data_IF_106524234415
#
_entry.id   IF_106524234415
#
_cell.length_a   1.000
_cell.length_b   1.000
_cell.length_c   1.000
_cell.angle_alpha   90.00
_cell.angle_beta   90.00
_cell.angle_gamma   90.00
#
_symmetry.space_group_name_H-M   'P 1'
#
loop_
_entity.id
_entity.type
_entity.pdbx_description
1 polymer ?
#
# COMPACT_ATOMS: atom_id res chain seq x y z
N UNK A 1 -7.63 13.15 22.36
CA UNK A 1 -7.82 11.93 21.54
C UNK A 1 -6.39 12.33 20.94
N UNK A 2 -5.62 11.15 21.28
CA UNK A 2 -4.21 10.95 20.64
C UNK A 2 -4.50 10.73 19.18
N UNK A 3 -4.03 11.62 18.30
CA UNK A 3 -3.88 10.95 16.91
C UNK A 3 -3.25 9.87 16.54
N UNK A 4 -3.98 8.95 16.25
CA UNK A 4 -3.29 7.66 15.93
C UNK A 4 -2.43 7.67 14.94
N UNK A 5 -1.06 8.13 14.52
CA UNK A 5 -0.35 8.33 13.38
C UNK A 5 0.24 6.72 12.99
N UNK A 6 -0.73 6.17 12.84
CA UNK A 6 -0.95 4.71 12.07
C UNK A 6 -0.04 4.68 10.54
N UNK A 7 0.99 4.61 10.44
CA UNK A 7 1.46 4.62 9.23
C UNK A 7 1.15 3.44 8.18
N UNK A 8 0.78 3.83 7.43
CA UNK A 8 0.08 3.24 6.07
C UNK A 8 1.93 3.21 5.35
N UNK A 9 1.59 1.40 4.84
CA UNK A 9 2.74 1.17 3.67
C UNK A 9 2.22 0.86 2.77
N UNK A 10 2.61 0.83 1.34
CA UNK A 10 1.76 0.21 0.03
C UNK A 10 3.37 -0.25 -0.81
N UNK A 11 3.43 -1.79 -0.80
CA UNK A 11 4.49 -2.37 -1.56
C UNK A 11 3.98 -3.46 -2.15
N UNK A 12 5.27 -4.03 -3.20
CA UNK A 12 5.09 -5.49 -3.75
C UNK A 12 6.20 -6.16 -3.76
N UNK A 13 6.23 -7.29 -4.21
CA UNK A 13 7.77 -8.42 -4.08
C UNK A 13 7.71 -8.11 -5.79
N UNK A 14 9.40 -8.26 -5.92
CA UNK A 14 9.37 -8.53 -7.61
C UNK A 14 9.87 -10.09 -7.65
N UNK A 15 10.20 -10.11 -8.40
CA UNK A 15 10.33 -11.84 -8.88
C UNK A 15 11.26 -12.53 -7.97
N UNK A 16 12.20 -11.65 -7.85
CA UNK A 16 13.38 -11.99 -6.65
C UNK A 16 13.04 -12.07 -5.21
N UNK A 17 11.49 -11.64 -5.28
CA UNK A 17 11.08 -11.66 -3.60
C UNK A 17 11.83 -10.50 -2.52
N UNK A 18 11.90 -9.60 -3.49
CA UNK A 18 12.73 -8.34 -2.48
C UNK A 18 11.65 -7.23 -2.85
N UNK A 19 11.00 -6.81 -1.06
CA UNK A 19 9.94 -5.63 -1.14
C UNK A 19 10.06 -4.46 -1.78
N UNK A 20 9.41 -4.02 -2.70
CA UNK A 20 9.28 -2.83 -3.77
C UNK A 20 8.71 -1.76 -3.13
N UNK A 21 9.34 -0.62 -2.41
CA UNK A 21 7.95 0.32 -1.70
C UNK A 21 7.51 1.13 -2.68
N UNK A 22 6.29 1.34 -2.93
CA UNK A 22 5.91 2.19 -4.16
C UNK A 22 4.91 3.36 -2.75
N UNK A 23 4.84 3.55 -1.52
CA UNK A 23 3.81 4.61 -0.68
C UNK A 23 4.26 4.02 0.92
N UNK A 24 4.45 5.64 1.23
CA UNK A 24 4.44 5.57 3.31
C UNK A 24 3.15 6.88 3.09
N UNK A 25 2.29 6.78 3.56
CA UNK A 25 1.21 7.86 4.45
C UNK A 25 1.03 7.32 5.80
N UNK A 26 0.08 8.13 6.05
CA UNK A 26 -0.75 7.90 7.24
C UNK A 26 -2.27 7.55 6.99
N UNK A 27 -2.73 6.66 7.81
CA UNK A 27 -4.13 6.15 7.85
C UNK A 27 -5.39 7.47 8.31
N UNK A 28 -5.13 8.39 8.77
CA UNK A 28 -5.62 9.29 9.08
C UNK A 28 -6.34 10.07 7.84
N UNK A 29 -5.12 10.10 6.50
CA UNK A 29 -5.45 10.78 5.49
C UNK A 29 -5.70 10.14 4.77
N UNK A 30 -6.23 8.41 4.89
CA UNK A 30 -6.55 7.55 3.70
C UNK A 30 -8.09 7.18 3.42
N UNK A 31 -8.95 8.38 2.73
CA UNK A 31 -10.23 8.20 2.67
C UNK A 31 -10.23 6.75 1.52
N UNK A 32 -11.28 6.14 2.28
CA UNK A 32 -11.58 4.57 1.00
C UNK A 32 -11.52 5.48 -0.70
N UNK A 33 -11.79 6.42 -1.02
CA UNK A 33 -11.44 6.89 -2.59
C UNK A 33 -10.53 7.12 -2.43
N UNK A 34 -9.44 7.45 -1.72
CA UNK A 34 -8.16 7.69 -2.06
C UNK A 34 -7.12 6.54 -2.45
N UNK A 35 -7.65 5.51 -1.69
CA UNK A 35 -7.10 4.12 -1.28
C UNK A 35 -7.58 3.57 -2.64
N UNK A 36 -8.63 3.48 -3.50
CA UNK A 36 -9.20 2.85 -4.66
C UNK A 36 -8.01 3.44 -5.88
N UNK A 37 -7.95 4.91 -5.96
CA UNK A 37 -7.30 5.64 -6.58
C UNK A 37 -6.37 5.52 -7.27
N UNK A 38 -5.32 4.89 -5.72
CA UNK A 38 -3.89 4.48 -5.51
C UNK A 38 -3.70 3.36 -6.29
N UNK A 39 -4.69 2.39 -6.34
CA UNK A 39 -4.55 1.04 -7.21
C UNK A 39 -4.43 0.97 -8.63
N UNK A 40 -5.42 1.54 -8.73
CA UNK A 40 -5.56 2.12 -10.46
C UNK A 40 -4.03 2.65 -10.87
N UNK A 41 -3.56 3.66 -10.10
CA UNK A 41 -2.31 4.31 -10.46
C UNK A 41 -1.29 3.11 -10.22
N UNK A 42 -1.03 2.56 -9.37
CA UNK A 42 -0.20 1.36 -9.22
C UNK A 42 -0.10 0.05 -10.34
N UNK A 43 -1.05 -0.19 -10.74
CA UNK A 43 -1.55 -1.30 -11.87
C UNK A 43 -1.10 -0.36 -13.60
N UNK A 44 -1.56 0.94 -13.67
CA UNK A 44 -0.85 1.74 -14.84
C UNK A 44 0.39 1.61 -14.71
N UNK A 45 1.29 1.69 -13.48
CA UNK A 45 2.83 1.58 -13.75
C UNK A 45 3.61 0.60 -13.73
N UNK A 46 2.95 -0.50 -13.22
CA UNK A 46 3.64 -2.19 -13.67
C UNK A 46 1.88 -2.90 -13.63
N UNK A 47 1.76 -2.92 -15.05
CA UNK A 47 0.55 -3.79 -15.48
C UNK A 47 0.40 -4.92 -14.79
N UNK A 48 1.55 -5.98 -14.33
CA UNK A 48 1.18 -7.21 -13.60
C UNK A 48 1.60 -7.51 -12.19
N UNK A 49 0.85 -6.19 -11.71
CA UNK A 49 1.24 -5.98 -10.28
C UNK A 49 -0.43 -6.84 -9.53
N UNK A 50 -0.02 -8.51 -9.31
CA UNK A 50 -0.68 -9.16 -9.11
C UNK A 50 -0.24 -9.45 -7.44
N UNK A 51 0.59 -8.73 -6.90
CA UNK A 51 0.88 -9.38 -5.39
C UNK A 51 1.22 -7.85 -4.59
N UNK A 52 0.53 -6.82 -4.51
CA UNK A 52 -0.16 -6.03 -3.69
C UNK A 52 0.08 -5.90 -2.45
N UNK A 53 1.02 -5.05 -1.71
CA UNK A 53 0.75 -5.60 0.03
C UNK A 53 0.15 -4.12 0.37
N UNK A 54 -0.35 -3.67 1.63
CA UNK A 54 -0.19 -2.65 2.74
C UNK A 54 -0.02 -3.58 4.46
N UNK A 55 1.24 -2.39 4.87
CA UNK A 55 1.36 -2.53 5.73
C UNK A 55 0.77 -1.47 6.80
N UNK A 56 0.22 -2.00 7.86
CA UNK A 56 -0.68 -0.69 8.91
C UNK A 56 -0.19 -1.11 10.37
N UNK A 57 0.38 -0.60 11.03
CA UNK A 57 0.91 -0.45 12.19
C UNK A 57 1.87 -2.13 12.63
N UNK A 58 2.50 -2.53 11.60
CA UNK A 58 3.47 -3.79 11.65
C UNK A 58 2.98 -4.88 11.26
N UNK A 59 1.00 -4.72 10.69
CA UNK A 59 0.63 -6.17 10.16
C UNK A 59 0.67 -5.70 8.85
N UNK A 60 0.22 -7.06 8.10
CA UNK A 60 0.81 -7.34 6.56
C UNK A 60 -0.85 -7.65 6.30
N UNK A 61 -0.67 -6.94 5.33
CA UNK A 61 -2.11 -7.54 4.62
C UNK A 61 -2.20 -8.02 2.97
N UNK A 62 -2.47 -8.98 2.19
CA UNK A 62 -2.80 -9.02 0.62
C UNK A 62 -4.38 -8.27 0.40
N UNK A 63 -3.65 -7.18 -0.47
CA UNK A 63 -5.10 -6.88 -1.35
C UNK A 63 -5.21 -7.14 -2.95
N UNK A 64 -4.07 -7.84 -3.63
CA UNK A 64 -4.22 -8.56 -4.87
C UNK A 64 -3.53 -10.05 -4.77
#
# INVERSE_FOLDING_TARGET
MQAQNKKVIYYYYDEEGNRRLLSIGNLEHYLLADIKSRFDLYKKKIPDLDNLFVQIDGVEFKLL
#
